data_IF_598284955945
#
_entry.id   IF_598284955945
#
_cell.length_a   1.000
_cell.length_b   1.000
_cell.length_c   1.000
_cell.angle_alpha   90.00
_cell.angle_beta   90.00
_cell.angle_gamma   90.00
#
_symmetry.space_group_name_H-M   'P 1'
#
loop_
_entity.id
_entity.type
_entity.pdbx_description
1 polymer ?
#
# COMPACT_ATOMS: atom_id res chain seq x y z
N UNK A 1 2.23 -19.33 1.09
CA UNK A 1 2.24 -17.92 0.40
C UNK A 1 0.65 -17.42 0.58
N UNK A 2 0.43 -16.29 1.30
CA UNK A 2 -0.51 -16.13 2.34
C UNK A 2 -1.32 -14.69 1.86
N UNK A 3 -2.61 -14.86 0.95
CA UNK A 3 -3.46 -14.04 -0.16
C UNK A 3 -4.13 -14.99 -0.85
N UNK A 4 -4.97 -14.72 -1.61
CA UNK A 4 -6.06 -14.99 -2.10
C UNK A 4 -5.58 -14.52 -4.01
N UNK A 5 -5.65 -15.59 -4.19
CA UNK A 5 -6.08 -15.33 -6.13
C UNK A 5 -7.34 -16.17 -6.24
N UNK A 6 -8.08 -15.11 -7.39
CA UNK A 6 -8.98 -14.95 -8.12
C UNK A 6 -8.83 -14.98 -10.00
N UNK A 7 -10.01 -16.05 -10.55
CA UNK A 7 -10.20 -15.42 -11.68
C UNK A 7 -10.84 -14.15 -11.87
N UNK A 8 -9.53 -13.11 -12.40
CA UNK A 8 -10.34 -12.17 -13.04
C UNK A 8 -12.19 -11.78 -13.62
N UNK A 9 -12.38 -10.84 -12.90
CA UNK A 9 -14.02 -10.76 -12.61
C UNK A 9 -14.38 -10.22 -14.19
N UNK A 10 -13.29 -9.55 -15.25
CA UNK A 10 -13.74 -8.82 -16.31
C UNK A 10 -12.22 -9.11 -17.14
N UNK A 11 -12.07 -10.18 -17.22
CA UNK A 11 -10.86 -10.59 -18.74
C UNK A 11 -10.59 -12.26 -17.96
N UNK A 12 -10.78 -13.17 -18.90
CA UNK A 12 -11.64 -14.07 -19.05
C UNK A 12 -9.82 -15.43 -19.09
N UNK A 13 -8.41 -14.51 -19.30
CA UNK A 13 -7.20 -14.86 -19.53
C UNK A 13 -6.50 -14.58 -18.10
N UNK A 14 -7.06 -13.48 -17.11
CA UNK A 14 -6.14 -13.52 -16.38
C UNK A 14 -6.84 -13.39 -14.92
N UNK A 15 -5.98 -12.87 -13.63
CA UNK A 15 -6.59 -13.35 -12.50
C UNK A 15 -6.38 -11.76 -11.62
N UNK A 16 -6.81 -11.81 -10.18
CA UNK A 16 -6.84 -10.73 -9.48
C UNK A 16 -6.38 -11.76 -8.27
N UNK A 17 -5.31 -10.38 -7.34
CA UNK A 17 -4.90 -10.89 -6.42
C UNK A 17 -5.65 -10.02 -5.31
N UNK A 18 -6.30 -10.27 -4.38
CA UNK A 18 -6.27 -10.17 -3.10
C UNK A 18 -5.41 -10.47 -1.73
N UNK A 19 -4.57 -9.46 -1.10
CA UNK A 19 -4.24 -9.00 0.18
C UNK A 19 -4.92 -8.60 1.39
N UNK A 20 -4.91 -9.08 2.43
CA UNK A 20 -5.82 -8.57 3.26
C UNK A 20 -5.04 -7.70 4.43
N UNK A 21 -5.31 -6.65 5.00
CA UNK A 21 -4.08 -6.41 6.16
C UNK A 21 -5.33 -6.03 7.25
N UNK A 22 -5.18 -6.62 9.00
CA UNK A 22 -5.84 -5.98 9.76
C UNK A 22 -5.67 -4.88 10.41
N UNK A 23 -4.05 -4.57 10.80
CA UNK A 23 -3.94 -3.14 11.13
C UNK A 23 -3.37 -2.19 10.28
N UNK A 24 -4.93 -1.39 9.88
CA UNK A 24 -4.90 0.02 8.53
C UNK A 24 -4.73 1.02 9.36
N UNK A 25 -6.02 1.45 9.24
CA UNK A 25 -6.59 2.72 9.76
C UNK A 25 -6.31 2.91 11.56
N UNK A 26 -7.04 2.40 12.14
CA UNK A 26 -6.66 1.79 13.64
C UNK A 26 -5.49 2.11 14.03
N UNK A 27 -4.69 1.15 13.91
CA UNK A 27 -3.11 1.32 13.62
C UNK A 27 -2.61 2.95 13.75
N UNK A 28 -3.17 3.23 12.60
CA UNK A 28 -2.42 4.38 12.37
C UNK A 28 -3.09 5.69 12.93
N UNK A 29 -4.49 5.53 13.63
CA UNK A 29 -4.93 6.81 14.34
C UNK A 29 -4.47 5.83 16.20
N UNK A 30 -4.17 4.38 16.37
CA UNK A 30 -3.02 4.81 17.60
C UNK A 30 -1.74 5.20 17.77
N UNK A 31 -1.00 5.45 16.52
CA UNK A 31 -0.18 6.17 16.40
C UNK A 31 -0.45 7.62 16.42
N UNK A 32 -1.00 7.91 15.55
CA UNK A 32 -1.59 9.75 15.78
C UNK A 32 -2.08 10.06 17.40
N UNK A 33 -2.70 9.14 18.02
CA UNK A 33 -2.89 9.73 19.45
C UNK A 33 -1.75 9.46 20.65
N UNK A 34 -0.95 8.82 19.86
CA UNK A 34 0.19 8.98 21.25
C UNK A 34 1.28 9.75 20.79
N UNK A 35 1.38 10.02 19.14
CA UNK A 35 2.32 10.59 18.90
C UNK A 35 2.37 11.72 18.46
N UNK A 36 1.18 12.19 17.72
CA UNK A 36 0.56 13.19 16.98
C UNK A 36 -0.25 14.57 17.70
N UNK A 37 -0.55 14.49 18.77
CA UNK A 37 -1.66 15.27 19.81
C UNK A 37 -2.85 14.61 19.14
N UNK A 38 -3.48 13.41 18.93
CA UNK A 38 -4.60 12.83 18.20
C UNK A 38 -5.39 13.85 17.28
N UNK A 39 -4.15 14.48 16.30
CA UNK A 39 -4.77 15.51 15.51
C UNK A 39 -3.96 14.87 14.21
N UNK A 40 -4.62 14.92 12.85
CA UNK A 40 -4.28 14.43 11.78
C UNK A 40 -3.58 15.43 11.00
N UNK A 41 -3.76 16.83 11.18
CA UNK A 41 -2.97 17.93 11.29
C UNK A 41 -1.34 17.59 11.03
N UNK A 42 -1.18 17.46 12.77
CA UNK A 42 -0.16 16.89 13.36
C UNK A 42 1.10 15.94 12.72
N UNK A 43 -0.07 14.94 12.64
CA UNK A 43 0.65 13.37 11.76
C UNK A 43 0.76 14.12 10.43
N UNK A 44 0.41 14.69 9.58
CA UNK A 44 0.36 15.05 8.76
C UNK A 44 1.70 15.96 8.53
N UNK A 45 1.85 16.83 9.08
CA UNK A 45 3.15 18.01 9.35
C UNK A 45 4.11 17.17 9.68
N UNK A 46 4.12 15.98 10.25
CA UNK A 46 5.60 15.08 10.82
C UNK A 46 5.69 14.18 9.40
N UNK A 47 4.66 13.62 9.01
CA UNK A 47 5.16 13.09 7.78
C UNK A 47 5.59 13.72 6.55
N UNK A 48 5.33 15.13 6.28
CA UNK A 48 5.95 16.03 5.51
C UNK A 48 7.38 16.76 5.61
N UNK A 49 7.85 16.75 7.20
CA UNK A 49 9.04 17.48 7.52
C UNK A 49 9.76 16.07 7.83
N UNK A 50 9.39 14.83 7.96
CA UNK A 50 10.63 13.64 8.16
C UNK A 50 10.80 13.38 6.63
N UNK A 51 12.18 12.94 6.28
CA UNK A 51 12.87 13.03 5.40
C UNK A 51 12.51 11.17 4.72
N UNK A 52 12.26 11.19 3.58
CA UNK A 52 12.20 9.31 2.63
C UNK A 52 12.81 8.45 3.27
N UNK A 53 12.67 7.51 3.77
CA UNK A 53 13.17 6.21 3.97
C UNK A 53 13.63 6.55 5.92
N UNK A 54 13.11 7.71 6.50
CA UNK A 54 12.90 7.75 7.81
C UNK A 54 14.33 7.61 8.42
N UNK A 55 15.61 7.84 8.08
CA UNK A 55 17.02 7.80 8.57
C UNK A 55 17.21 6.52 8.61
N UNK A 56 16.54 5.17 8.13
CA UNK A 56 16.23 3.82 7.88
C UNK A 56 16.06 3.39 9.60
N UNK A 57 15.11 4.05 9.49
CA UNK A 57 13.79 3.68 11.23
C UNK A 57 12.83 3.24 10.22
N UNK A 58 12.49 1.45 10.73
CA UNK A 58 11.64 0.59 10.30
C UNK A 58 11.28 -0.13 11.49
N UNK A 59 9.43 0.40 11.69
CA UNK A 59 8.77 0.02 12.20
C UNK A 59 7.38 -0.81 11.94
N UNK A 60 7.05 -1.91 12.89
CA UNK A 60 6.10 -2.46 12.70
C UNK A 60 4.53 -2.78 13.73
N UNK A 61 3.85 -2.00 13.35
CA UNK A 61 2.80 -2.08 14.08
C UNK A 61 1.43 -2.52 14.42
N UNK A 62 1.57 -3.92 15.27
CA UNK A 62 0.56 -4.51 15.30
C UNK A 62 -0.57 -4.41 16.74
N UNK A 63 -1.64 -3.88 16.23
CA UNK A 63 -2.48 -3.35 17.82
C UNK A 63 -3.19 -4.52 17.96
N UNK A 64 -3.53 -5.18 16.76
CA UNK A 64 -4.21 -6.17 16.82
C UNK A 64 -3.60 -7.60 16.14
N UNK A 65 -3.87 -8.87 16.16
CA UNK A 65 -3.11 -9.73 15.57
C UNK A 65 -3.20 -9.99 13.74
N UNK A 66 -1.96 -9.67 13.36
CA UNK A 66 -2.28 -9.35 11.95
C UNK A 66 -2.29 -10.56 10.60
N UNK A 67 -3.09 -10.47 10.07
CA UNK A 67 -3.42 -11.13 8.95
C UNK A 67 -2.06 -11.87 7.96
N UNK A 68 -1.75 -10.41 7.35
CA UNK A 68 -0.33 -10.79 6.33
C UNK A 68 0.82 -9.74 6.96
N UNK A 69 1.75 -10.22 7.18
CA UNK A 69 2.20 -11.56 7.80
C UNK A 69 0.94 -12.12 9.11
N UNK A 70 0.94 -13.26 9.61
CA UNK A 70 0.51 -13.80 10.79
C UNK A 70 1.26 -13.34 12.03
N UNK A 71 1.19 -11.83 12.06
CA UNK A 71 2.42 -12.12 13.80
C UNK A 71 0.86 -11.17 14.74
N UNK A 72 1.68 -11.77 16.10
CA UNK A 72 0.92 -11.77 17.26
C UNK A 72 1.10 -10.03 17.36
N UNK A 73 -0.03 -9.58 18.50
CA UNK A 73 -0.05 -8.05 19.02
C UNK A 73 1.09 -7.89 19.46
N UNK A 74 1.98 -6.50 18.57
CA UNK A 74 3.20 -5.90 19.29
C UNK A 74 3.99 -4.67 18.57
N UNK A 75 4.52 -4.26 18.91
CA UNK A 75 5.40 -3.22 18.44
C UNK A 75 6.73 -3.85 18.42
N UNK A 76 7.63 -3.36 16.86
CA UNK A 76 8.94 -3.57 16.61
C UNK A 76 9.48 -2.65 16.17
N UNK A 77 10.65 -2.23 16.10
CA UNK A 77 11.33 -1.10 15.57
C UNK A 77 12.73 -1.38 15.71
N UNK A 78 13.21 -0.73 14.69
CA UNK A 78 14.43 -0.97 14.10
C UNK A 78 15.10 0.25 13.84
N UNK A 79 16.47 0.02 13.70
CA UNK A 79 17.59 1.33 13.25
C UNK A 79 18.26 0.95 12.67
N UNK A 80 18.24 0.84 10.87
CA UNK A 80 19.50 0.83 10.40
C UNK A 80 20.62 1.44 10.27
N UNK A 81 21.67 1.30 10.66
CA UNK A 81 22.66 1.71 11.07
C UNK A 81 23.83 2.33 9.55
N UNK A 82 23.62 3.80 9.41
CA UNK A 82 24.65 4.05 8.00
C UNK A 82 23.46 4.07 6.96
N UNK A 83 22.37 3.58 7.22
CA UNK A 83 21.57 3.64 5.88
C UNK A 83 21.22 4.94 4.85
N UNK A 84 22.22 4.78 4.09
CA UNK A 84 21.80 5.51 2.71
C UNK A 84 20.62 5.47 1.73
N UNK A 85 19.49 4.24 1.58
CA UNK A 85 19.40 3.95 0.94
C UNK A 85 20.23 2.68 -0.43
N UNK A 86 21.08 3.00 -0.69
CA UNK A 86 21.93 2.09 -1.75
C UNK A 86 22.40 1.51 -1.91
N UNK A 87 22.40 0.40 -0.59
CA UNK A 87 23.30 -0.93 -0.58
C UNK A 87 22.42 -0.93 1.41
N UNK A 88 22.70 -3.07 0.73
CA UNK A 88 22.27 -3.46 2.12
C UNK A 88 23.46 -4.07 2.88
N UNK A 89 24.68 -3.57 1.88
CA UNK A 89 25.91 -4.41 2.45
C UNK A 89 26.40 -3.88 3.85
N UNK A 90 26.61 -4.39 5.05
CA UNK A 90 27.39 -4.19 5.99
C UNK A 90 25.94 -3.82 7.00
N UNK A 91 25.26 -3.30 6.44
CA UNK A 91 23.85 -2.88 7.21
C UNK A 91 23.40 -3.78 8.58
N UNK A 92 23.98 -2.75 10.06
CA UNK A 92 23.44 -3.49 10.96
C UNK A 92 22.13 -3.16 11.28
N UNK A 93 21.45 -3.62 12.19
CA UNK A 93 20.27 -3.13 12.43
C UNK A 93 19.87 -3.20 13.91
N UNK A 94 19.69 -2.45 14.40
CA UNK A 94 19.54 -2.60 15.97
C UNK A 94 17.71 -2.34 16.28
N UNK A 95 17.19 -3.32 17.25
CA UNK A 95 16.33 -3.38 17.74
C UNK A 95 16.63 -2.02 18.90
N UNK A 96 14.89 -0.84 18.90
CA UNK A 96 14.89 -0.10 19.93
C UNK A 96 12.94 0.02 20.65
N UNK A 97 13.23 0.21 21.62
CA UNK A 97 11.71 0.63 21.96
C UNK A 97 10.79 1.56 21.43
N UNK A 98 11.33 3.00 21.43
CA UNK A 98 11.07 4.12 20.64
C UNK A 98 11.61 4.66 20.14
N UNK A 99 10.76 5.73 18.57
CA UNK A 99 11.26 6.25 18.49
C UNK A 99 11.07 7.81 18.75
N UNK A 100 11.44 9.10 18.27
CA UNK A 100 10.92 10.20 18.19
C UNK A 100 9.25 10.84 17.73
N UNK A 101 8.59 11.00 17.96
CA UNK A 101 7.08 11.39 17.19
C UNK A 101 7.16 10.89 15.79
N UNK A 102 7.96 12.34 15.31
CA UNK A 102 7.93 12.37 14.01
C UNK A 102 8.14 10.90 13.24
N UNK A 103 9.66 10.50 13.60
CA UNK A 103 9.70 8.94 13.30
C UNK A 103 9.12 8.02 13.23
N UNK A 104 8.30 8.07 14.73
CA UNK A 104 6.74 6.87 14.67
C UNK A 104 5.83 6.83 13.58
N UNK A 105 5.50 8.24 13.37
CA UNK A 105 4.70 8.73 12.61
C UNK A 105 4.98 8.21 10.94
N UNK A 106 6.12 8.60 10.62
CA UNK A 106 7.07 7.42 9.45
C UNK A 106 6.87 6.63 9.35
N UNK A 107 7.27 6.20 10.09
CA UNK A 107 7.79 4.64 10.28
C UNK A 107 6.08 4.11 10.14
N UNK A 108 5.51 3.74 10.75
CA UNK A 108 3.75 3.47 10.20
C UNK A 108 3.95 3.55 9.10
N UNK A 109 3.68 4.54 8.27
CA UNK A 109 3.16 4.84 6.99
C UNK A 109 3.93 4.23 6.21
N UNK A 110 5.28 4.15 6.30
CA UNK A 110 6.05 3.72 5.18
C UNK A 110 6.13 1.99 5.36
N UNK A 111 6.26 1.75 6.65
CA UNK A 111 6.15 -0.17 6.96
C UNK A 111 5.07 -0.48 6.66
N UNK A 112 3.82 0.31 6.28
CA UNK A 112 2.29 -0.36 5.79
C UNK A 112 2.27 -0.68 4.67
N UNK A 113 3.23 0.85 3.93
CA UNK A 113 3.49 0.54 1.97
C UNK A 113 4.68 -0.12 1.74
N UNK A 114 5.85 -0.66 2.44
CA UNK A 114 6.89 -1.37 2.11
C UNK A 114 5.94 -2.68 2.15
N UNK A 115 5.44 -3.13 3.64
CA UNK A 115 4.98 -4.41 3.14
C UNK A 115 3.80 -4.59 2.17
N UNK A 116 3.11 -3.93 2.31
CA UNK A 116 2.04 -4.24 0.61
C UNK A 116 2.74 -4.09 -0.66
N UNK A 117 4.06 -3.42 -0.89
CA UNK A 117 4.59 -3.17 -2.17
C UNK A 117 5.52 -4.85 -2.21
N UNK A 118 5.86 -5.41 -1.67
CA UNK A 118 6.63 -6.31 -1.19
C UNK A 118 5.80 -7.95 -1.46
N UNK A 119 4.71 -7.81 -0.42
CA UNK A 119 3.56 -8.94 -0.96
C UNK A 119 2.86 -8.87 -2.26
N UNK A 120 2.91 -7.64 -2.79
CA UNK A 120 2.31 -7.55 -4.25
C UNK A 120 3.50 -8.03 -5.17
N UNK A 121 4.72 -7.86 -5.19
CA UNK A 121 5.92 -8.23 -5.91
C UNK A 121 5.55 -9.72 -5.57
N UNK A 122 5.91 -10.66 -4.34
CA UNK A 122 5.80 -12.35 -4.09
C UNK A 122 4.71 -12.45 -4.68
N UNK A 123 3.30 -12.02 -5.25
CA UNK A 123 2.39 -12.79 -5.81
C UNK A 123 2.68 -12.62 -7.42
N UNK A 124 3.76 -11.60 -7.91
CA UNK A 124 4.19 -11.66 -9.13
C UNK A 124 3.24 -10.47 -10.04
N UNK A 125 3.22 -9.52 -8.85
CA UNK A 125 2.09 -8.28 -9.68
C UNK A 125 3.49 -7.32 -9.84
N UNK A 126 3.15 -6.52 -11.18
CA UNK A 126 4.78 -5.78 -11.78
C UNK A 126 4.86 -4.62 -10.79
N UNK A 127 6.14 -4.42 -10.46
CA UNK A 127 6.93 -3.51 -10.22
C UNK A 127 7.48 -2.18 -10.87
N UNK A 128 7.38 -0.99 -11.20
CA UNK A 128 6.23 -0.68 -10.58
C UNK A 128 4.67 -0.83 -11.27
N UNK A 129 3.62 -0.91 -10.83
CA UNK A 129 2.28 -1.26 -11.24
C UNK A 129 2.08 0.13 -12.21
N UNK A 130 1.06 -0.14 -13.24
CA UNK A 130 0.69 1.14 -14.23
C UNK A 130 0.22 1.95 -13.37
N UNK A 131 -0.93 2.00 -12.46
CA UNK A 131 -1.60 2.80 -11.63
C UNK A 131 -2.13 2.52 -10.46
N UNK A 132 -1.58 3.20 -9.30
CA UNK A 132 -2.93 2.97 -8.07
C UNK A 132 -3.80 3.85 -8.10
N UNK A 133 -5.18 2.80 -7.55
CA UNK A 133 -6.50 3.64 -7.05
C UNK A 133 -6.66 3.35 -5.34
N UNK A 134 -6.62 4.40 -5.05
CA UNK A 134 -6.69 4.62 -3.74
C UNK A 134 -8.15 4.90 -3.21
N UNK A 135 -8.88 4.71 -2.20
CA UNK A 135 -10.11 4.30 -1.53
C UNK A 135 -10.05 4.15 -0.32
N UNK A 136 -11.01 4.78 0.59
CA UNK A 136 -11.63 4.73 1.55
C UNK A 136 -11.24 6.32 2.43
N UNK A 137 -10.97 6.13 3.99
CA UNK A 137 -10.95 7.24 4.70
C UNK A 137 -9.86 8.39 3.76
N UNK A 138 -8.50 7.11 4.22
CA UNK A 138 -7.10 7.49 3.88
C UNK A 138 -7.20 8.21 2.59
N UNK A 139 -7.70 7.96 1.85
CA UNK A 139 -7.28 8.29 0.08
C UNK A 139 -7.88 10.42 0.15
N UNK A 140 -8.83 10.38 1.03
CA UNK A 140 -8.30 11.91 1.19
C UNK A 140 -7.36 12.91 2.19
N UNK A 141 -5.78 11.53 2.23
CA UNK A 141 -4.88 12.25 2.98
C UNK A 141 -3.85 12.34 1.49
N UNK A 142 -3.44 13.65 1.11
CA UNK A 142 -2.34 13.99 0.16
C UNK A 142 -1.47 13.41 0.44
N UNK A 143 -0.63 13.65 1.90
CA UNK A 143 0.78 13.22 2.74
C UNK A 143 1.06 11.51 2.54
N UNK A 144 -0.24 10.86 2.88
CA UNK A 144 0.02 9.46 2.06
C UNK A 144 -0.10 8.91 0.92
N UNK A 145 -0.76 9.86 -0.11
CA UNK A 145 -0.92 10.02 -1.37
C UNK A 145 0.25 9.90 -1.79
N UNK A 146 0.74 10.54 -1.37
CA UNK A 146 2.25 10.87 -2.38
C UNK A 146 3.41 9.97 -1.33
N UNK A 147 3.40 9.23 -0.68
CA UNK A 147 3.67 8.28 0.12
C UNK A 147 3.97 6.92 -0.92
N UNK A 148 2.69 6.41 -1.00
CA UNK A 148 2.20 5.76 -1.72
C UNK A 148 2.79 5.54 -3.52
N UNK A 149 2.79 6.48 -3.94
CA UNK A 149 3.07 7.15 -5.47
C UNK A 149 5.05 7.09 -5.33
N UNK A 150 5.17 7.73 -4.17
CA UNK A 150 6.98 7.43 -4.24
C UNK A 150 7.28 6.37 -3.64
N UNK A 151 6.88 5.11 -3.06
CA UNK A 151 7.25 3.78 -2.53
C UNK A 151 6.70 2.97 -3.71
N UNK A 152 5.98 3.10 -4.52
CA UNK A 152 5.28 2.20 -4.87
C UNK A 152 5.94 2.30 -6.79
N UNK A 153 5.90 4.04 -7.32
CA UNK A 153 6.85 4.01 -8.55
C UNK A 153 5.87 4.11 -9.56
N UNK A 154 5.11 5.05 -9.05
CA UNK A 154 3.69 4.84 -10.18
C UNK A 154 2.68 6.03 -9.96
N UNK A 155 1.59 6.25 -10.78
CA UNK A 155 0.74 7.63 -10.20
C UNK A 155 -0.17 7.30 -9.40
N UNK A 156 -0.77 7.41 -8.54
CA UNK A 156 -2.51 7.28 -7.27
C UNK A 156 -3.01 8.13 -8.05
N UNK A 157 -4.31 7.50 -8.04
CA UNK A 157 -5.39 7.91 -8.77
C UNK A 157 -6.79 8.21 -7.38
N UNK A 158 -7.54 8.87 -6.90
CA UNK A 158 -8.82 8.67 -6.06
C UNK A 158 -10.04 8.69 -7.25
N UNK A 159 -11.16 8.02 -6.79
CA UNK A 159 -12.36 7.65 -7.35
C UNK A 159 -13.34 8.19 -6.23
N UNK A 160 -14.19 9.05 -6.60
CA UNK A 160 -15.10 10.02 -6.37
C UNK A 160 -16.76 9.22 -5.43
N UNK A 161 -16.67 7.63 -5.56
CA UNK A 161 -17.55 6.93 -5.71
C UNK A 161 -17.44 5.95 -4.46
N UNK A 162 -18.47 5.78 -3.65
CA UNK A 162 -18.34 5.12 -2.52
C UNK A 162 -18.65 3.30 -2.95
N UNK A 163 -19.73 3.53 -3.86
CA UNK A 163 -20.49 2.01 -4.14
C UNK A 163 -20.20 1.18 -5.07
N UNK A 164 -18.40 1.18 -5.28
CA UNK A 164 -17.78 0.49 -6.24
C UNK A 164 -18.10 -0.87 -6.49
N UNK A 165 -18.52 -1.68 -5.79
CA UNK A 165 -19.47 -2.68 -6.08
C UNK A 165 -20.72 -2.87 -6.59
N UNK A 166 -21.40 -1.85 -6.35
CA UNK A 166 -22.80 -2.01 -6.52
C UNK A 166 -22.48 -1.34 -8.58
N UNK A 167 -21.57 -0.43 -8.18
CA UNK A 167 -21.55 0.30 -9.70
C UNK A 167 -20.77 -0.98 -10.52
N UNK A 168 -20.17 -1.54 -10.09
CA UNK A 168 -19.60 -2.77 -10.90
C UNK A 168 -19.94 -3.78 -11.09
N UNK A 169 -21.22 -4.30 -10.64
CA UNK A 169 -22.23 -5.42 -10.71
C UNK A 169 -23.15 -4.70 -12.13
N UNK A 170 -23.74 -3.66 -11.72
CA UNK A 170 -24.06 -3.01 -12.81
C UNK A 170 -23.37 -2.90 -14.17
N UNK A 171 -22.41 -2.72 -13.90
CA UNK A 171 -21.18 -2.66 -15.39
C UNK A 171 -21.26 -3.70 -16.11
N UNK A 172 -20.87 -5.10 -15.17
CA UNK A 172 -21.12 -6.38 -15.96
C UNK A 172 -22.15 -6.91 -16.08
N UNK A 173 -23.76 -6.03 -15.19
CA UNK A 173 -24.85 -6.70 -16.79
C UNK A 173 -24.87 -6.13 -17.71
N UNK A 174 -24.26 -5.12 -17.96
CA UNK A 174 -24.23 -4.05 -18.67
C UNK A 174 -23.16 -4.53 -20.01
N UNK A 175 -22.32 -5.10 -19.08
CA UNK A 175 -21.57 -5.58 -20.48
C UNK A 175 -21.73 -7.30 -20.64
N UNK A 176 -22.70 -8.35 -19.82
CA UNK A 176 -23.30 -9.36 -19.89
C UNK A 176 -24.32 -9.06 -21.62
N UNK A 177 -24.99 -8.11 -21.72
CA UNK A 177 -26.34 -7.81 -22.45
C UNK A 177 -25.04 -7.47 -23.95
N UNK A 178 -23.95 -6.51 -24.01
CA UNK A 178 -23.51 -6.33 -24.82
C UNK A 178 -22.98 -7.44 -25.76
N UNK A 179 -22.29 -8.31 -25.00
CA UNK A 179 -21.32 -9.76 -25.43
C UNK A 179 -22.71 -10.42 -25.77
N UNK A 180 -23.80 -10.77 -25.26
CA UNK A 180 -24.86 -11.61 -25.93
C UNK A 180 -25.40 -10.74 -27.17
N UNK A 181 -25.56 -9.29 -27.24
CA UNK A 181 -25.58 -8.90 -28.58
C UNK A 181 -24.64 -9.06 -29.65
N UNK A 182 -23.41 -9.31 -29.58
CA UNK A 182 -22.68 -9.47 -30.01
C UNK A 182 -22.28 -10.91 -30.63
N UNK A 183 -22.85 -11.56 -29.75
CA UNK A 183 -22.73 -13.27 -29.93
C UNK A 183 -21.20 -13.60 -29.57
N UNK A 184 -20.71 -12.97 -28.88
CA UNK A 184 -19.39 -13.13 -28.71
C UNK A 184 -18.88 -12.41 -27.37
N UNK A 185 -17.60 -12.65 -26.22
CA UNK A 185 -17.10 -12.12 -25.44
C UNK A 185 -16.35 -10.75 -26.26
N UNK A 186 -16.77 -9.40 -25.54
CA UNK A 186 -16.09 -8.31 -25.94
C UNK A 186 -15.48 -7.81 -24.37
N UNK A 187 -14.07 -7.27 -24.69
CA UNK A 187 -13.27 -6.79 -23.80
C UNK A 187 -14.20 -5.77 -22.90
N UNK A 188 -14.24 -5.52 -21.52
CA UNK A 188 -15.12 -4.69 -20.73
C UNK A 188 -14.43 -3.24 -21.45
N UNK A 189 -13.11 -2.96 -21.45
CA UNK A 189 -12.71 -1.47 -22.10
C UNK A 189 -13.74 -1.40 -23.23
N UNK A 190 -14.37 -2.13 -23.63
CA UNK A 190 -15.59 -1.57 -24.85
C UNK A 190 -16.43 -0.81 -24.31
N UNK A 191 -16.89 -0.63 -23.19
CA UNK A 191 -18.03 0.18 -22.51
C UNK A 191 -17.57 1.31 -22.18
N UNK A 192 -16.50 1.36 -22.26
CA UNK A 192 -15.92 2.99 -21.52
C UNK A 192 -14.78 4.00 -22.15
N UNK A 193 -13.65 3.01 -23.26
CA UNK A 193 -13.10 3.73 -23.71
C UNK A 193 -13.07 5.00 -25.11
N UNK A 194 -14.36 5.03 -24.94
CA UNK A 194 -14.79 6.53 -26.29
C UNK A 194 -15.14 6.96 -24.92
N UNK A 195 -16.30 6.94 -23.88
CA UNK A 195 -16.94 7.64 -22.80
C UNK A 195 -16.56 7.69 -21.50
N UNK A 196 -14.74 7.78 -21.13
CA UNK A 196 -14.74 8.01 -20.24
C UNK A 196 -15.12 9.41 -19.21
N UNK A 197 -14.90 10.73 -20.13
CA UNK A 197 -15.22 11.74 -19.46
C UNK A 197 -17.11 12.02 -19.24
N UNK A 198 -17.51 11.37 -19.46
CA UNK A 198 -19.16 10.70 -19.72
C UNK A 198 -19.36 9.64 -18.49
N UNK A 199 -18.53 9.15 -18.22
CA UNK A 199 -18.51 7.70 -17.05
C UNK A 199 -18.76 8.49 -15.88
N UNK A 200 -19.52 8.00 -14.71
CA UNK A 200 -19.24 7.62 -13.16
C UNK A 200 -17.78 6.86 -13.19
N UNK A 201 -17.03 6.60 -14.18
CA UNK A 201 -15.85 5.53 -13.92
C UNK A 201 -14.25 6.35 -13.88
N UNK A 202 -14.40 7.69 -14.03
CA UNK A 202 -13.43 8.74 -13.74
C UNK A 202 -13.15 8.70 -12.61
N UNK A 203 -11.57 8.60 -12.73
CA UNK A 203 -10.07 8.48 -11.82
C UNK A 203 -9.58 9.99 -11.93
N UNK A 204 -9.65 10.65 -10.92
CA UNK A 204 -8.53 12.12 -10.41
C UNK A 204 -7.50 11.80 -10.36
N UNK A 205 -6.40 12.14 -10.99
CA UNK A 205 -5.13 12.25 -10.74
C UNK A 205 -4.70 13.29 -9.15
N UNK A 206 -3.81 12.09 -8.39
CA UNK A 206 -3.81 12.16 -6.82
C UNK A 206 -2.91 12.85 -6.31
N UNK A 207 -1.68 11.71 -6.37
CA UNK A 207 0.10 12.08 -6.69
C UNK A 207 0.41 11.40 -8.22
N UNK A 208 1.41 11.59 -8.05
CA UNK A 208 2.36 11.67 -9.50
C UNK A 208 3.71 10.64 -9.01
N UNK A 209 4.10 9.79 -9.82
CA UNK A 209 5.08 8.86 -9.60
C UNK A 209 6.21 9.53 -9.03
N UNK A 210 6.96 9.52 -7.85
CA UNK A 210 8.14 9.58 -7.25
C UNK A 210 9.52 9.31 -7.66
N UNK A 211 10.15 10.33 -7.43
CA UNK A 211 11.48 10.11 -8.50
C UNK A 211 12.03 8.87 -7.86
N UNK A 212 12.80 8.24 -9.65
CA UNK A 212 12.81 6.45 -9.67
C UNK A 212 14.48 6.59 -8.71
N UNK A 213 15.34 7.48 -8.64
CA UNK A 213 16.32 6.73 -7.76
C UNK A 213 15.53 6.76 -6.49
N UNK A 214 14.69 7.48 -5.78
CA UNK A 214 14.51 7.22 -4.66
C UNK A 214 12.99 5.89 -4.83
N UNK A 215 12.35 5.52 -5.61
CA UNK A 215 11.97 4.64 -5.68
C UNK A 215 12.52 3.20 -5.65
N UNK A 216 13.80 3.46 -6.29
CA UNK A 216 15.42 2.49 -6.10
C UNK A 216 15.52 2.35 -4.35
N UNK A 217 15.92 3.40 -3.85
CA UNK A 217 16.20 3.58 -2.45
C UNK A 217 14.67 2.76 -1.71
N UNK A 218 13.74 3.13 -1.75
CA UNK A 218 12.63 2.38 -1.02
C UNK A 218 12.69 1.19 -1.29
N UNK A 219 13.04 0.22 -2.63
CA UNK A 219 13.18 -1.11 -3.16
C UNK A 219 14.39 -1.31 -1.93
N UNK A 220 15.35 -1.19 -2.16
CA UNK A 220 16.66 -1.56 -0.87
C UNK A 220 16.15 -1.25 0.70
N UNK A 221 15.17 -0.47 0.67
CA UNK A 221 14.94 -0.79 2.47
C UNK A 221 13.51 -1.90 2.24
N UNK A 222 12.60 -1.88 1.30
CA UNK A 222 11.53 -3.19 1.45
C UNK A 222 12.34 -4.59 1.46
N UNK A 223 13.56 -4.53 0.86
CA UNK A 223 14.17 -5.64 1.26
C UNK A 223 14.52 -6.14 2.34
N UNK A 224 15.39 -4.94 3.19
CA UNK A 224 15.44 -5.04 5.08
C UNK A 224 14.03 -5.47 5.39
N UNK A 225 13.48 -4.24 5.36
CA UNK A 225 12.18 -4.89 6.11
C UNK A 225 11.39 -6.10 6.00
N UNK A 226 11.47 -7.20 4.90
CA UNK A 226 11.09 -8.20 4.80
C UNK A 226 11.73 -8.79 5.25
N UNK A 227 13.47 -9.15 5.56
CA UNK A 227 14.16 -10.07 6.14
C UNK A 227 13.75 -9.89 7.29
N UNK A 228 13.43 -8.47 8.07
CA UNK A 228 13.10 -8.36 9.72
C UNK A 228 11.76 -9.43 9.73
N UNK A 229 10.52 -9.01 8.94
CA UNK A 229 9.45 -8.82 8.78
C UNK A 229 9.51 -10.80 9.06
N UNK A 230 10.17 -11.77 8.05
CA UNK A 230 10.70 -12.80 8.48
C UNK A 230 11.15 -13.72 9.65
N UNK A 231 12.04 -13.03 10.22
CA UNK A 231 12.82 -13.23 10.97
C UNK A 231 11.55 -13.02 12.77
N UNK A 232 10.71 -11.69 12.44
CA UNK A 232 9.62 -11.65 13.14
C UNK A 232 8.26 -12.76 13.23
N UNK A 233 7.79 -13.59 11.81
CA UNK A 233 7.26 -14.45 11.82
C UNK A 233 7.67 -15.51 12.26
N UNK A 234 8.94 -15.98 12.05
CA UNK A 234 9.80 -17.58 12.80
C UNK A 234 10.11 -17.05 14.13
N UNK A 235 9.95 -16.04 14.85
CA UNK A 235 10.34 -15.92 16.41
C UNK A 235 8.68 -15.79 17.06
N UNK A 236 8.52 -15.25 16.45
CA UNK A 236 6.98 -14.72 17.25
C UNK A 236 5.61 -15.45 16.24
N UNK A 237 5.57 -16.23 15.77
CA UNK A 237 4.72 -16.43 14.26
C UNK A 237 4.04 -17.87 15.13
N UNK A 238 2.98 -17.84 15.13
CA UNK A 238 2.03 -19.30 14.93
C UNK A 238 2.31 -20.14 14.39
N UNK A 239 3.16 -21.64 14.79
CA UNK A 239 2.92 -22.74 13.24
C UNK A 239 1.37 -23.12 13.28
#
# INVERSE_FOLDING_TARGET
>A
MEGHVFPNPVDTESYMVMLCYKNGSLAREDIRNHYAEKSWDVFNKYLQQTPPLNGGRLGFYYKDFEILPPLPVGFHRYILENFSGDSLDGIKEQEVQEFDPPSEVRAIVEGQLLSKRAHAERFGMPSPPKRIIATGGASANNSILSLIASIFGCDVYTVQQPDSASLGAALRAAHGWLCNKKGSFVPISSMYMNKMDKTSLNCKLAATAGDQKLVAKYATLMKKRIEIENRLVEKLGRL
#
